data_IF_173878980152
#
_entry.id   IF_173878980152
#
_cell.length_a   1.000
_cell.length_b   1.000
_cell.length_c   1.000
_cell.angle_alpha   90.00
_cell.angle_beta   90.00
_cell.angle_gamma   90.00
#
_symmetry.space_group_name_H-M   'P 1'
#
loop_
_entity.id
_entity.type
_entity.pdbx_description
1 polymer ?
#
# COMPACT_ATOMS: atom_id res chain seq x y z
N UNK A 1 26.44 -0.08 9.37
CA UNK A 1 25.62 -0.86 10.27
C UNK A 1 25.00 -2.58 9.68
N UNK A 2 24.89 -3.79 10.39
CA UNK A 2 24.66 -4.48 10.16
C UNK A 2 23.29 -4.68 10.50
N UNK A 3 22.25 -5.25 10.07
CA UNK A 3 21.05 -5.09 10.42
C UNK A 3 20.88 -5.70 11.86
N UNK A 4 20.36 -5.63 12.78
CA UNK A 4 20.13 -6.44 13.60
C UNK A 4 19.37 -8.13 13.34
N UNK A 5 19.36 -8.82 14.21
CA UNK A 5 18.85 -9.88 14.25
C UNK A 5 17.12 -9.99 13.99
N UNK A 6 17.00 -8.93 15.22
CA UNK A 6 15.91 -8.30 15.13
C UNK A 6 15.13 -7.44 14.04
N UNK A 7 15.44 -7.11 12.87
CA UNK A 7 15.20 -6.35 12.23
C UNK A 7 14.71 -7.19 10.75
N UNK A 8 15.45 -8.08 11.06
CA UNK A 8 15.31 -9.41 9.74
C UNK A 8 13.63 -10.28 10.21
N UNK A 9 13.10 -10.37 11.06
CA UNK A 9 12.43 -10.85 12.13
C UNK A 9 11.13 -10.44 11.66
N UNK A 10 11.06 -9.40 12.63
CA UNK A 10 10.08 -8.58 12.70
C UNK A 10 9.55 -8.03 11.54
N UNK A 11 10.54 -8.00 10.06
CA UNK A 11 9.60 -7.69 8.64
C UNK A 11 9.11 -8.91 8.03
N UNK A 12 9.75 -10.27 8.66
CA UNK A 12 9.16 -11.34 7.93
C UNK A 12 7.87 -11.35 9.08
N UNK A 13 7.78 -11.52 10.02
CA UNK A 13 6.53 -11.50 10.89
C UNK A 13 5.16 -10.75 10.32
N UNK A 14 5.42 -9.29 10.13
CA UNK A 14 4.66 -7.80 9.74
C UNK A 14 4.30 -8.21 8.35
N UNK A 15 5.20 -8.76 7.52
CA UNK A 15 4.41 -9.52 6.14
C UNK A 15 3.87 -10.56 6.28
N UNK A 16 4.27 -11.60 6.79
CA UNK A 16 3.27 -12.55 7.33
C UNK A 16 1.55 -12.12 7.72
N UNK A 17 2.15 -11.25 8.90
CA UNK A 17 0.88 -11.16 9.37
C UNK A 17 -0.40 -10.19 8.10
N UNK A 18 0.44 -9.69 7.32
CA UNK A 18 -0.28 -8.76 6.40
C UNK A 18 -1.13 -9.47 5.37
N UNK A 19 -0.65 -10.53 4.54
CA UNK A 19 -0.78 -11.70 4.08
C UNK A 19 -1.60 -12.51 4.47
N UNK A 20 -1.91 -12.92 5.52
CA UNK A 20 -2.59 -13.26 6.62
C UNK A 20 -3.84 -12.26 6.76
N UNK A 21 -3.81 -11.54 7.00
CA UNK A 21 -4.87 -10.47 6.94
C UNK A 21 -5.60 -10.31 5.49
N UNK A 22 -5.18 -10.29 4.69
CA UNK A 22 -5.71 -10.21 3.36
C UNK A 22 -6.35 -11.88 3.18
N UNK A 23 -5.81 -12.37 3.23
CA UNK A 23 -6.34 -14.00 3.13
C UNK A 23 -7.67 -13.88 4.01
N UNK A 24 -7.59 -13.83 5.38
CA UNK A 24 -8.80 -13.60 6.06
C UNK A 24 -9.97 -12.57 5.32
N UNK A 25 -9.64 -11.88 5.00
CA UNK A 25 -10.16 -10.40 4.43
C UNK A 25 -11.43 -11.17 3.11
N UNK A 26 -10.42 -12.05 2.21
CA UNK A 26 -10.82 -12.43 1.04
C UNK A 26 -11.68 -13.83 1.19
N UNK A 27 -11.41 -14.23 1.93
CA UNK A 27 -12.29 -15.66 2.71
C UNK A 27 -13.49 -15.24 3.66
N UNK A 28 -13.48 -13.82 4.27
CA UNK A 28 -14.76 -12.81 4.64
C UNK A 28 -15.72 -12.89 3.69
N UNK A 29 -15.34 -12.04 2.67
CA UNK A 29 -16.14 -11.40 1.87
C UNK A 29 -16.53 -12.53 0.30
N UNK A 30 -15.90 -13.74 0.59
CA UNK A 30 -16.09 -14.12 -0.64
C UNK A 30 -17.13 -15.68 0.32
N UNK A 31 -17.64 -15.27 1.48
CA UNK A 31 -19.06 -16.64 1.85
C UNK A 31 -19.82 -16.89 0.92
N UNK A 32 -19.99 -16.37 0.03
CA UNK A 32 -21.08 -16.44 -0.85
C UNK A 32 -20.53 -17.90 -2.36
N UNK A 33 -21.50 -18.27 -2.71
CA UNK A 33 -21.28 -19.37 -3.50
C UNK A 33 -20.87 -19.40 -5.06
N UNK A 34 -19.83 -18.18 -4.76
CA UNK A 34 -19.44 -17.85 -6.50
C UNK A 34 -18.00 -18.88 -6.52
N UNK A 35 -17.88 -19.64 -7.29
CA UNK A 35 -17.07 -20.63 -7.72
C UNK A 35 -15.14 -20.16 -7.93
N UNK A 36 -15.61 -19.22 -8.26
CA UNK A 36 -13.67 -18.30 -8.73
C UNK A 36 -13.11 -18.01 -8.25
N UNK A 37 -13.16 -17.72 -6.71
CA UNK A 37 -12.70 -16.40 -5.56
C UNK A 37 -11.38 -17.12 -5.40
N UNK A 38 -11.18 -17.97 -5.32
CA UNK A 38 -9.78 -18.52 -5.09
C UNK A 38 -8.59 -18.07 -6.29
N UNK A 39 -8.95 -17.88 -7.71
CA UNK A 39 -7.69 -17.34 -8.30
C UNK A 39 -7.51 -16.18 -8.24
N UNK A 40 -8.75 -15.16 -7.61
CA UNK A 40 -8.46 -13.63 -7.34
C UNK A 40 -8.07 -13.74 -5.75
N UNK A 41 -8.09 -14.77 -5.05
CA UNK A 41 -7.64 -14.61 -4.12
C UNK A 41 -5.96 -15.11 -3.58
N UNK A 42 -5.59 -16.04 -4.38
CA UNK A 42 -4.28 -16.81 -4.81
C UNK A 42 -3.33 -15.02 -5.51
N UNK A 43 -4.14 -14.09 -6.84
CA UNK A 43 -3.25 -13.33 -7.03
C UNK A 43 -3.56 -11.94 -6.16
N UNK A 44 -4.49 -11.51 -5.04
CA UNK A 44 -4.50 -10.93 -3.99
C UNK A 44 -3.17 -11.28 -3.00
N UNK A 45 -2.80 -12.73 -2.81
CA UNK A 45 -1.66 -12.96 -2.21
C UNK A 45 -0.11 -12.92 -2.48
N UNK A 46 -0.38 -13.14 -3.85
CA UNK A 46 1.10 -12.97 -4.47
C UNK A 46 1.07 -11.76 -4.96
N UNK A 47 0.27 -10.40 -5.06
CA UNK A 47 0.62 -8.99 -5.43
C UNK A 47 0.99 -8.59 -3.76
N UNK A 48 0.29 -8.87 -2.80
CA UNK A 48 1.14 -8.02 -1.43
C UNK A 48 2.01 -8.93 -0.88
N UNK A 49 2.34 -10.70 -1.33
CA UNK A 49 3.46 -11.34 -0.49
C UNK A 49 4.63 -10.53 -1.59
N UNK A 50 4.54 -10.62 -3.02
CA UNK A 50 5.46 -10.44 -3.72
C UNK A 50 5.83 -8.51 -3.33
N UNK A 51 5.37 -7.70 -3.64
CA UNK A 51 5.50 -6.68 -2.90
C UNK A 51 6.01 -6.52 -1.64
N UNK A 52 5.63 -7.14 -0.83
CA UNK A 52 5.91 -6.85 0.60
C UNK A 52 7.73 -7.71 0.60
N UNK A 53 7.80 -8.78 -0.27
CA UNK A 53 8.88 -9.00 -0.47
C UNK A 53 10.08 -8.15 -1.06
N UNK A 54 9.89 -7.52 -2.31
CA UNK A 54 10.56 -6.63 -2.77
C UNK A 54 10.99 -5.53 -1.93
N UNK A 55 9.94 -5.34 -1.12
CA UNK A 55 9.98 -3.89 -0.20
C UNK A 55 11.57 -4.35 0.97
N UNK A 56 11.39 -5.66 1.48
CA UNK A 56 12.13 -6.10 2.04
C UNK A 56 13.79 -5.84 1.36
N UNK A 57 13.81 -6.19 -0.04
CA UNK A 57 14.82 -5.83 -0.67
C UNK A 57 14.88 -4.30 -1.13
N UNK A 58 14.60 -3.71 -0.93
CA UNK A 58 15.12 -2.06 -1.27
C UNK A 58 15.46 -1.63 -0.18
N UNK A 59 15.59 -2.36 1.03
CA UNK A 59 16.19 -1.77 1.82
C UNK A 59 16.72 -0.33 2.54
N UNK A 60 15.29 0.85 2.98
CA UNK A 60 15.43 2.38 2.79
C UNK A 60 16.24 2.81 3.83
N UNK A 61 16.37 2.15 5.40
CA UNK A 61 17.08 2.55 6.60
C UNK A 61 18.28 3.02 6.18
N UNK A 62 18.91 2.90 5.40
CA UNK A 62 20.39 3.66 4.71
C UNK A 62 20.24 4.95 5.17
N UNK A 63 18.80 5.82 4.51
CA UNK A 63 18.50 6.75 4.22
C UNK A 63 17.59 7.57 5.63
N UNK A 64 17.27 7.06 6.54
CA UNK A 64 16.55 7.75 7.78
C UNK A 64 14.97 7.49 7.50
N UNK A 65 14.70 6.95 6.91
CA UNK A 65 13.37 6.62 6.37
C UNK A 65 12.66 5.61 7.22
N UNK A 66 11.25 6.04 7.77
CA UNK A 66 10.12 5.05 8.51
C UNK A 66 10.42 4.20 8.43
N UNK A 67 10.54 2.57 8.41
CA UNK A 67 10.42 1.38 7.73
C UNK A 67 8.97 1.36 7.28
N UNK A 68 9.33 1.23 5.79
CA UNK A 68 7.85 0.74 5.46
C UNK A 68 7.09 0.15 5.67
N UNK A 69 7.46 -0.94 6.18
CA UNK A 69 6.71 -2.43 6.70
C UNK A 69 5.84 -1.82 7.88
N UNK A 70 6.38 -1.38 8.92
CA UNK A 70 5.52 -0.43 9.60
C UNK A 70 4.29 0.69 9.23
N UNK A 71 4.53 1.73 8.55
CA UNK A 71 3.84 2.16 8.25
C UNK A 71 3.02 1.35 6.91
N UNK A 72 2.95 0.51 6.42
CA UNK A 72 2.42 -0.32 5.53
C UNK A 72 1.39 -0.95 6.63
N UNK A 73 1.95 -2.09 7.63
CA UNK A 73 1.04 -2.54 8.41
C UNK A 73 0.28 -1.74 9.14
N UNK A 74 0.48 -0.55 9.44
CA UNK A 74 -0.76 0.53 10.37
C UNK A 74 -1.22 1.14 9.09
N UNK A 75 -0.81 1.73 7.90
CA UNK A 75 -1.73 2.05 6.77
C UNK A 75 -2.40 0.85 6.53
N UNK A 76 -2.23 -0.01 6.26
CA UNK A 76 -3.21 -1.79 6.16
C UNK A 76 -4.48 -1.79 7.11
N UNK A 77 -3.89 -1.67 8.58
CA UNK A 77 -4.68 -2.21 9.58
C UNK A 77 -5.56 -1.31 9.65
N UNK A 78 -5.50 0.08 9.46
CA UNK A 78 -6.27 1.46 9.30
C UNK A 78 -7.78 1.52 8.20
N UNK A 79 -7.05 0.89 7.24
CA UNK A 79 -7.61 0.62 6.07
C UNK A 79 -8.93 -0.15 6.02
N UNK A 80 -8.36 -1.52 6.69
CA UNK A 80 -9.03 -3.15 7.23
C UNK A 80 -10.16 -2.18 8.45
N UNK A 81 -10.11 -1.55 9.37
CA UNK A 81 -10.79 -0.90 10.08
C UNK A 81 -11.86 0.03 9.36
N UNK A 82 -11.48 0.77 8.47
CA UNK A 82 -12.00 1.53 7.86
C UNK A 82 -13.41 1.07 7.04
N UNK A 83 -12.79 -0.17 6.60
CA UNK A 83 -13.52 -0.66 5.48
C UNK A 83 -14.71 -1.36 5.96
N UNK A 84 -14.09 -1.80 7.47
CA UNK A 84 -15.10 -2.83 7.69
C UNK A 84 -15.94 -1.67 8.55
N UNK A 85 -16.01 -0.62 8.98
CA UNK A 85 -17.17 0.37 9.32
C UNK A 85 -17.77 0.97 8.57
N UNK A 86 -17.40 1.04 6.69
CA UNK A 86 -18.10 1.22 5.80
C UNK A 86 -19.12 -0.05 5.06
N UNK A 87 -18.84 -1.49 5.27
CA UNK A 87 -19.72 -2.36 5.01
C UNK A 87 -20.72 -2.34 6.66
N UNK A 88 -20.42 -1.67 7.69
CA UNK A 88 -21.70 -1.83 9.04
C UNK A 88 -22.63 -0.20 8.11
N UNK A 89 -22.16 0.54 7.61
CA UNK A 89 -22.68 1.48 6.94
C UNK A 89 -23.45 1.38 5.28
N UNK A 90 -23.25 1.09 4.72
CA UNK A 90 -23.76 0.25 3.42
C UNK A 90 -23.13 -1.26 3.06
N UNK A 91 -24.42 -1.93 3.09
CA UNK A 91 -24.60 -3.05 2.24
C UNK A 91 -23.28 -3.76 1.49
N UNK A 92 -22.93 -4.91 1.49
CA UNK A 92 -21.63 -5.00 0.35
C UNK A 92 -22.92 -5.89 -0.75
N UNK A 93 -23.99 -5.81 -0.67
CA UNK A 93 -24.53 -6.01 -2.23
C UNK A 93 -24.59 -4.46 -3.00
N UNK A 94 -25.13 -3.67 -2.21
CA UNK A 94 -24.97 -2.03 -3.13
C UNK A 94 -23.24 -1.48 -3.26
N UNK A 95 -22.46 -2.01 -2.60
CA UNK A 95 -21.14 -1.83 -2.84
C UNK A 95 -20.67 -2.13 -4.53
N UNK A 96 -21.19 -3.68 -4.31
CA UNK A 96 -20.79 -4.66 -5.34
C UNK A 96 -21.40 -4.11 -6.42
N UNK A 97 -22.97 -3.90 -6.44
CA UNK A 97 -23.20 -3.11 -7.78
C UNK A 97 -23.27 -2.25 -8.01
N UNK A 98 -22.67 -0.73 -7.48
CA UNK A 98 -22.61 -0.01 -7.42
C UNK A 98 -21.15 0.26 -7.91
N UNK A 99 -20.27 -0.82 -8.44
CA UNK A 99 -18.67 -1.11 -8.30
C UNK A 99 -18.63 -1.77 -10.17
N UNK A 100 -19.84 -2.63 -10.22
CA UNK A 100 -20.36 -3.29 -11.41
C UNK A 100 -20.83 -2.18 -12.83
N UNK A 101 -21.32 -1.00 -12.09
CA UNK A 101 -21.37 0.18 -13.16
C UNK A 101 -20.58 1.05 -13.21
N UNK A 102 -19.44 1.28 -12.41
CA UNK A 102 -18.29 2.22 -13.13
C UNK A 102 -17.79 1.79 -14.58
N UNK A 103 -18.30 0.49 -15.03
CA UNK A 103 -17.36 0.42 -16.47
C UNK A 103 -17.06 1.58 -17.56
N UNK A 104 -18.47 2.68 -17.23
CA UNK A 104 -17.96 3.57 -18.52
C UNK A 104 -17.72 4.60 -17.73
N UNK A 105 -17.14 5.03 -16.53
CA UNK A 105 -16.74 5.95 -16.08
C UNK A 105 -15.23 6.57 -16.66
N UNK A 106 -15.21 7.73 -16.50
CA UNK A 106 -13.73 8.25 -16.44
C UNK A 106 -12.92 8.04 -14.97
N UNK A 107 -11.41 7.58 -15.05
CA UNK A 107 -10.48 7.24 -14.25
C UNK A 107 -10.92 7.98 -13.11
N UNK A 108 -11.19 9.54 -13.29
CA UNK A 108 -11.40 10.50 -12.20
C UNK A 108 -12.60 10.41 -11.74
N UNK A 109 -13.37 10.18 -12.31
CA UNK A 109 -15.29 10.22 -11.90
C UNK A 109 -14.99 8.26 -10.90
N UNK A 110 -14.44 7.77 -11.70
CA UNK A 110 -14.43 6.29 -10.91
C UNK A 110 -13.56 6.56 -8.91
N UNK A 111 -12.29 7.40 -9.41
CA UNK A 111 -11.61 7.38 -8.43
C UNK A 111 -12.81 7.93 -7.21
N UNK A 112 -13.39 9.47 -7.65
CA UNK A 112 -13.94 10.31 -6.79
C UNK A 112 -15.29 9.51 -6.04
N UNK A 113 -15.85 8.73 -7.11
CA UNK A 113 -17.05 7.65 -6.64
C UNK A 113 -16.85 6.81 -5.24
N UNK A 114 -14.75 5.97 -5.60
CA UNK A 114 -14.88 5.22 -4.79
C UNK A 114 -14.45 5.96 -3.23
N UNK A 115 -13.52 7.35 -3.42
CA UNK A 115 -13.77 7.66 -1.98
C UNK A 115 -15.17 7.81 -1.62
N UNK A 116 -16.25 8.33 -2.78
CA UNK A 116 -17.33 8.51 -1.74
C UNK A 116 -17.97 7.46 -1.15
N UNK A 117 -18.03 6.29 -1.89
CA UNK A 117 -18.25 4.64 -1.47
C UNK A 117 -17.68 4.06 0.11
N UNK A 118 -16.91 4.43 0.12
CA UNK A 118 -16.04 4.01 1.07
C UNK A 118 -15.06 5.29 2.04
N UNK A 119 -15.72 5.74 2.28
CA UNK A 119 -15.11 7.24 3.14
C UNK A 119 -14.07 6.78 4.39
N UNK A 120 -14.92 5.79 5.17
CA UNK A 120 -13.79 5.66 6.01
C UNK A 120 -12.69 4.20 6.14
N UNK A 121 -12.50 4.08 4.99
CA UNK A 121 -11.75 3.18 4.24
C UNK A 121 -10.35 3.95 4.23
N UNK A 122 -10.70 5.12 3.77
CA UNK A 122 -9.73 5.68 2.62
C UNK A 122 -9.10 6.75 3.85
N UNK A 123 -10.11 7.27 4.90
CA UNK A 123 -9.67 7.95 6.34
C UNK A 123 -8.51 7.26 7.52
N UNK A 124 -9.37 5.92 7.01
CA UNK A 124 -8.30 4.81 8.32
C UNK A 124 -6.81 4.56 7.78
N UNK A 125 -6.72 4.26 6.51
CA UNK A 125 -5.72 3.93 6.03
C UNK A 125 -4.73 5.20 6.16
N UNK A 126 -5.31 6.81 5.93
CA UNK A 126 -4.34 7.69 5.93
C UNK A 126 -4.12 7.90 7.85
N UNK A 127 -4.69 7.71 8.46
CA UNK A 127 -4.99 7.92 9.98
C UNK A 127 -3.69 6.89 10.16
N UNK A 128 -4.01 5.66 9.91
CA UNK A 128 -2.89 4.49 10.03
C UNK A 128 -1.04 4.63 9.69
N UNK A 129 -1.31 5.45 8.45
CA UNK A 129 -0.56 5.41 7.67
C UNK A 129 0.83 6.50 8.89
N UNK A 130 -0.18 7.85 8.94
CA UNK A 130 0.20 8.94 10.00
C UNK A 130 1.05 8.52 10.79
N UNK A 131 -0.62 7.53 11.74
CA UNK A 131 -0.04 6.74 13.27
C UNK A 131 1.64 6.10 12.94
N UNK A 132 1.72 5.98 12.08
CA UNK A 132 3.36 5.70 11.90
C UNK A 132 4.17 6.15 12.51
N UNK A 133 4.47 7.75 12.27
CA UNK A 133 4.94 8.60 13.19
C UNK A 133 5.15 8.62 14.21
N UNK A 134 4.63 8.50 15.17
CA UNK A 134 4.63 8.78 17.08
C UNK A 134 4.95 7.36 17.00
N UNK A 135 4.68 6.12 16.64
CA UNK A 135 4.94 4.99 16.79
C UNK A 135 5.88 4.73 16.57
N UNK A 136 7.05 5.30 15.57
CA UNK A 136 8.78 4.98 15.16
C UNK A 136 9.12 6.25 16.09
N UNK A 137 8.56 6.91 16.51
CA UNK A 137 9.44 7.71 17.43
C UNK A 137 9.68 6.98 18.99
N UNK A 138 8.59 6.43 19.53
CA UNK A 138 8.46 5.97 20.43
C UNK A 138 9.24 4.66 20.76
N UNK A 139 9.60 3.81 19.32
CA UNK A 139 10.59 2.72 19.46
C UNK A 139 11.98 3.13 18.93
N UNK A 140 12.12 4.11 18.25
CA UNK A 140 13.29 4.74 18.07
C UNK A 140 13.68 6.41 18.14
N UNK A 141 13.96 6.97 19.14
CA UNK A 141 14.23 7.98 19.97
C UNK A 141 15.40 8.85 18.99
N UNK A 142 16.36 8.33 18.42
CA UNK A 142 17.10 9.18 17.61
C UNK A 142 16.83 9.59 16.16
N UNK A 143 15.72 9.57 15.86
CA UNK A 143 15.01 10.01 14.74
C UNK A 143 14.46 11.89 15.01
N UNK A 144 15.06 12.34 14.89
CA UNK A 144 14.94 13.82 15.36
C UNK A 144 14.50 15.16 14.56
N UNK A 145 14.24 14.99 13.44
CA UNK A 145 14.31 15.62 12.10
C UNK A 145 12.59 14.96 11.41
N UNK A 146 11.69 15.90 12.54
CA UNK A 146 10.47 15.71 11.80
C UNK A 146 9.54 15.89 10.75
N UNK A 147 10.12 17.49 10.49
CA UNK A 147 9.82 18.13 8.96
C UNK A 147 9.73 16.46 7.85
N UNK A 148 11.31 16.46 7.27
CA UNK A 148 11.28 14.72 6.67
C UNK A 148 10.52 14.16 6.51
N UNK A 149 10.31 13.39 7.84
CA UNK A 149 9.51 12.17 7.90
C UNK A 149 7.75 12.55 7.94
N UNK A 150 7.45 13.44 8.13
CA UNK A 150 5.76 14.05 7.52
C UNK A 150 5.98 13.81 6.03
N UNK A 151 7.03 14.84 5.66
CA UNK A 151 6.56 14.90 4.47
C UNK A 151 6.65 13.47 3.37
N UNK A 152 7.97 12.70 3.96
CA UNK A 152 7.95 11.45 3.56
C UNK A 152 7.00 10.50 3.85
N UNK A 153 6.23 10.74 4.92
CA UNK A 153 5.00 9.61 4.97
C UNK A 153 3.73 10.13 4.33
N UNK A 154 3.80 11.28 4.26
CA UNK A 154 2.54 12.32 3.41
C UNK A 154 2.22 11.65 2.02
N UNK A 155 3.70 11.85 1.58
CA UNK A 155 3.85 11.16 -0.04
C UNK A 155 3.95 9.53 -0.48
N UNK A 156 4.20 8.93 0.46
CA UNK A 156 4.12 7.53 0.76
C UNK A 156 2.75 6.87 0.65
N UNK A 157 2.00 7.97 1.75
CA UNK A 157 0.48 7.44 1.90
C UNK A 157 -0.42 8.20 0.21
N UNK A 158 0.30 8.68 -0.04
CA UNK A 158 -0.16 9.70 -1.15
C UNK A 158 -0.10 8.75 -2.46
N UNK A 159 1.49 8.02 -2.63
CA UNK A 159 1.65 6.78 -3.53
C UNK A 159 0.46 5.23 -3.57
N UNK A 160 0.40 5.21 -1.95
CA UNK A 160 -0.38 3.78 -1.70
C UNK A 160 -1.51 4.45 -2.11
N UNK A 161 -2.15 5.27 -1.83
CA UNK A 161 -3.52 5.65 -2.29
C UNK A 161 -3.93 5.11 -3.98
N UNK A 162 -3.20 6.43 -4.51
CA UNK A 162 -2.59 6.15 -5.91
C UNK A 162 -2.64 4.86 -6.27
N UNK A 163 -1.86 4.31 -5.74
CA UNK A 163 -1.81 2.58 -5.88
C UNK A 163 -3.08 1.74 -5.97
N UNK A 164 -3.63 1.79 -4.87
CA UNK A 164 -4.85 1.09 -4.56
C UNK A 164 -5.96 1.90 -5.18
N UNK A 165 -6.09 2.82 -5.81
CA UNK A 165 -7.23 3.35 -7.11
C UNK A 165 -6.91 2.98 -7.78
N UNK A 166 -5.70 2.98 -8.64
CA UNK A 166 -5.19 2.38 -9.98
C UNK A 166 -5.19 0.88 -10.02
N UNK A 167 -4.71 -0.08 -9.09
CA UNK A 167 -5.27 -1.22 -8.68
C UNK A 167 -6.36 -2.02 -8.74
N UNK A 168 -7.64 -1.45 -8.00
CA UNK A 168 -8.79 -1.62 -8.11
C UNK A 168 -8.96 -1.50 -9.90
N UNK A 169 -9.03 -0.38 -10.45
CA UNK A 169 -9.68 -0.36 -11.75
C UNK A 169 -8.60 -1.16 -12.70
N UNK A 170 -7.36 -1.53 -12.45
CA UNK A 170 -6.53 -2.07 -13.40
C UNK A 170 -7.07 -3.58 -13.15
N UNK A 171 -7.56 -4.36 -12.23
CA UNK A 171 -7.97 -5.71 -11.56
C UNK A 171 -9.36 -5.92 -11.95
N UNK A 172 -10.43 -4.62 -11.94
CA UNK A 172 -11.68 -4.70 -12.64
C UNK A 172 -11.68 -5.06 -13.88
N UNK A 173 -10.86 -4.15 -14.38
CA UNK A 173 -10.86 -4.42 -15.98
C UNK A 173 -10.20 -5.68 -16.40
N UNK A 174 -9.10 -6.36 -16.29
CA UNK A 174 -8.59 -7.49 -16.21
C UNK A 174 -9.62 -8.85 -16.32
N UNK A 175 -10.15 -8.71 -14.64
CA UNK A 175 -10.72 -9.81 -14.41
C UNK A 175 -12.64 -9.82 -15.34
N UNK A 176 -12.37 -8.53 -15.55
CA UNK A 176 -13.73 -8.54 -16.74
C UNK A 176 -13.65 -9.34 -17.87
N UNK A 177 -12.50 -8.89 -18.29
CA UNK A 177 -12.46 -9.30 -20.05
C UNK A 177 -11.98 -11.17 -19.79
N UNK A 178 -11.69 -11.76 -18.36
CA UNK A 178 -11.19 -13.16 -18.05
C UNK A 178 -12.80 -13.92 -18.13
N UNK A 179 -13.86 -13.31 -17.40
CA UNK A 179 -14.98 -13.91 -16.55
C UNK A 179 -16.08 -13.18 -16.78
N UNK A 180 -16.31 -12.69 -18.55
CA UNK A 180 -17.59 -12.69 -18.60
C UNK A 180 -18.75 -12.01 -17.79
N UNK A 181 -17.97 -10.98 -17.36
CA UNK A 181 -18.63 -9.77 -17.17
C UNK A 181 -19.42 -10.09 -15.05
N UNK A 182 -19.35 -11.05 -14.67
CA UNK A 182 -19.29 -11.19 -13.57
C UNK A 182 -18.33 -10.69 -12.56
N UNK A 183 -18.66 -9.36 -12.17
CA UNK A 183 -17.40 -8.37 -11.09
C UNK A 183 -17.61 -8.84 -9.43
N UNK A 184 -16.83 -9.56 -9.00
CA UNK A 184 -16.34 -9.92 -7.70
C UNK A 184 -16.07 -8.83 -6.50
N UNK A 185 -16.66 -8.14 -5.90
CA UNK A 185 -16.14 -7.35 -4.87
C UNK A 185 -14.80 -7.64 -4.43
N UNK A 186 -14.41 -9.15 -4.47
CA UNK A 186 -13.19 -9.62 -4.11
C UNK A 186 -11.77 -9.15 -5.17
N UNK A 187 -12.40 -9.03 -6.66
CA UNK A 187 -11.80 -8.61 -7.58
C UNK A 187 -11.12 -6.94 -7.14
N UNK A 188 -12.25 -6.34 -7.21
CA UNK A 188 -12.06 -5.03 -6.74
C UNK A 188 -10.84 -4.89 -5.12
N UNK A 189 -11.26 -5.47 -3.94
CA UNK A 189 -10.46 -5.31 -3.34
C UNK A 189 -9.41 -6.31 -3.06
N UNK A 190 -9.30 -6.76 -3.83
CA UNK A 190 -7.77 -7.16 -4.77
C UNK A 190 -6.55 -6.47 -5.10
N UNK A 191 -7.28 -6.19 -6.38
CA UNK A 191 -6.63 -4.78 -6.85
C UNK A 191 -6.12 -4.27 -5.66
N UNK A 192 -6.59 -3.35 -4.88
CA UNK A 192 -6.69 -2.17 -3.94
C UNK A 192 -5.43 -2.97 -2.97
N UNK A 193 -5.84 -3.72 -2.50
CA UNK A 193 -5.17 -4.42 -1.63
C UNK A 193 -2.97 -4.60 -2.51
N UNK A 194 -2.98 -4.93 -3.36
CA UNK A 194 -2.06 -5.29 -4.16
C UNK A 194 -1.49 -3.91 -5.12
N UNK A 195 -2.71 -3.01 -5.31
CA UNK A 195 -1.86 -1.88 -5.90
C UNK A 195 -1.39 -0.66 -4.41
N UNK A 196 -1.79 -0.93 -3.44
CA UNK A 196 -1.71 -0.04 -2.20
C UNK A 196 0.16 -0.41 -1.68
N UNK A 197 0.12 -1.92 -1.74
CA UNK A 197 1.49 -2.38 -1.28
C UNK A 197 2.72 -1.72 -2.54
N UNK A 198 2.24 -2.15 -4.31
CA UNK A 198 3.17 -1.62 -5.27
C UNK A 198 3.54 -0.31 -4.55
N UNK A 199 2.23 0.66 -4.79
CA UNK A 199 2.13 2.07 -4.56
C UNK A 199 3.22 2.12 -3.47
N UNK A 200 3.45 1.79 -2.16
CA UNK A 200 4.34 1.50 -1.24
C UNK A 200 5.69 1.62 -1.91
N UNK A 201 5.65 0.44 -2.70
CA UNK A 201 7.48 -0.36 -3.30
C UNK A 201 7.97 1.25 -4.46
N UNK A 202 6.87 1.77 -4.69
CA UNK A 202 7.31 2.49 -6.26
C UNK A 202 7.39 3.86 -5.02
N UNK A 203 7.16 4.44 -4.54
CA UNK A 203 7.40 5.63 -3.57
C UNK A 203 8.91 5.13 -2.83
N UNK A 204 9.10 4.31 -2.17
CA UNK A 204 10.69 3.61 -1.72
C UNK A 204 11.56 3.61 -2.81
N UNK A 205 11.18 2.85 -4.10
CA UNK A 205 12.00 2.93 -5.32
C UNK A 205 12.22 4.35 -5.78
N UNK A 206 11.40 5.51 -5.99
CA UNK A 206 11.35 6.82 -5.99
C UNK A 206 12.75 7.46 -5.19
N UNK A 207 12.34 7.63 -4.15
CA UNK A 207 12.92 7.81 -2.85
C UNK A 207 13.92 7.84 -2.96
N UNK A 208 14.73 6.05 -2.92
CA UNK A 208 15.77 5.40 -3.25
C UNK A 208 16.63 6.20 -4.07
N UNK A 209 16.08 6.12 -5.29
CA UNK A 209 17.03 6.28 -6.77
C UNK A 209 17.30 8.06 -6.62
N UNK A 210 16.08 9.23 -6.00
CA UNK A 210 16.58 10.70 -5.96
C UNK A 210 17.94 10.41 -4.91
N UNK A 211 17.84 10.11 -3.79
CA UNK A 211 19.29 10.33 -3.43
C UNK A 211 20.29 9.19 -3.67
N UNK A 212 20.45 8.69 -4.55
CA UNK A 212 21.58 8.23 -4.84
C UNK A 212 21.86 9.08 -5.64
N UNK A 213 20.83 9.93 -6.87
CA UNK A 213 21.21 10.59 -7.71
C UNK A 213 22.07 11.85 -7.43
N UNK A 214 21.34 12.53 -5.71
CA UNK A 214 22.12 13.17 -5.38
C UNK A 214 22.92 13.21 -4.46
N UNK A 215 23.38 12.03 -4.02
CA UNK A 215 25.09 11.81 -3.35
C UNK A 215 26.32 12.05 -4.30
N UNK A 216 25.50 11.24 -5.75
CA UNK A 216 26.05 11.17 -6.91
C UNK A 216 26.95 12.92 -7.60
N UNK A 217 25.95 13.37 -7.24
CA UNK A 217 25.79 15.17 -7.45
C UNK A 217 26.71 16.06 -6.61
N UNK A 218 26.59 15.33 -5.47
CA UNK A 218 27.79 15.97 -4.23
C UNK A 218 29.18 15.66 -4.58
N UNK A 219 29.14 14.04 -4.72
CA UNK A 219 30.85 13.60 -5.05
C UNK A 219 31.61 14.00 -6.11
N UNK A 220 30.68 14.56 -7.35
CA UNK A 220 31.24 15.37 -8.61
C UNK A 220 31.54 16.47 -8.25
N UNK A 221 31.46 17.52 -7.35
CA UNK A 221 31.51 18.65 -6.87
C UNK A 221 32.78 18.90 -6.24
N UNK A 222 32.72 17.62 -5.20
CA UNK A 222 34.28 17.56 -4.20
C UNK A 222 35.23 16.93 -4.40
N UNK A 223 34.92 16.36 -5.77
CA UNK A 223 36.22 15.96 -6.72
C UNK A 223 36.79 16.83 -7.64
N UNK A 224 36.20 17.79 -8.24
CA UNK A 224 36.29 18.77 -9.09
C UNK A 224 36.76 20.10 -9.05
N UNK A 225 36.38 20.46 -6.87
CA UNK A 225 37.28 21.05 -6.08
C UNK A 225 38.71 21.16 -6.01
N UNK A 226 38.53 19.63 -5.75
CA UNK A 226 40.10 19.47 -5.15
C UNK A 226 41.19 19.11 -6.53
N UNK A 227 40.66 18.99 -7.65
CA UNK A 227 41.70 19.33 -8.66
C UNK A 227 42.32 20.38 -9.07
N UNK A 228 41.24 21.64 -8.37
CA UNK A 228 42.07 22.97 -8.59
C UNK A 228 42.80 23.58 -7.53
N UNK A 229 43.24 22.85 -6.50
CA UNK A 229 43.71 23.85 -5.52
C UNK A 229 45.41 22.39 -5.30
#
# INVERSE_FOLDING_TARGET
MQPTFFDKHTNILVSSALVGLVALTMAYVNLGPASDWWSVSYLSILGVGGGCFVLSRLRPQRYGFSPPHVMLSLGFGGMLIGLFADFQRTPIAIIASICSSTQSLSILESLKLHVELMPYMHIGMLVGGLAAIPSLRLLRPECRKLCSMLAQNLLCSGWMFLGMTLGAILFVQVIQQTNNGNLNLSAMLSGMFSGMVWGMVFSVFLYRSYFIWRDRKTQQHVTAGSRQS
#
